data_IF_958306220357
#
_entry.id   IF_958306220357
#
_cell.length_a   1.000
_cell.length_b   1.000
_cell.length_c   1.000
_cell.angle_alpha   90.00
_cell.angle_beta   90.00
_cell.angle_gamma   90.00
#
_symmetry.space_group_name_H-M   'P 1'
#
loop_
_entity.id
_entity.type
_entity.pdbx_description
1 polymer ?
#
# COMPACT_ATOMS: atom_id res chain seq x y z
N UNK A 1 -15.69 -11.23 -11.27
CA UNK A 1 -14.41 -10.82 -11.43
C UNK A 1 -13.87 -10.90 -10.44
N UNK A 2 -13.27 -11.84 -9.86
CA UNK A 2 -12.74 -12.28 -8.46
C UNK A 2 -11.24 -11.61 -8.32
N UNK A 3 -11.59 -10.32 -7.57
CA UNK A 3 -10.44 -9.49 -6.66
C UNK A 3 -9.42 -10.37 -5.28
N UNK A 4 -8.60 -10.04 -5.06
CA UNK A 4 -8.38 -9.93 -3.64
C UNK A 4 -7.83 -8.65 -2.68
N UNK A 5 -7.57 -8.64 -1.32
CA UNK A 5 -7.54 -7.92 -0.89
C UNK A 5 -6.23 -8.23 0.31
N UNK A 6 -5.22 -7.33 0.79
CA UNK A 6 -4.65 -7.65 1.70
C UNK A 6 -4.41 -6.23 2.26
N UNK A 7 -4.04 -6.51 3.58
CA UNK A 7 -3.31 -5.57 4.54
C UNK A 7 -1.84 -5.64 4.38
N UNK A 8 -1.36 -4.61 4.38
CA UNK A 8 0.06 -4.58 4.63
C UNK A 8 0.72 -3.15 5.22
N UNK A 9 2.11 -3.75 5.98
CA UNK A 9 2.76 -2.89 6.86
C UNK A 9 3.46 -2.85 6.82
N UNK A 10 4.35 -1.65 6.60
CA UNK A 10 5.29 -1.68 5.75
C UNK A 10 6.29 -0.63 6.77
N UNK A 11 7.87 -1.13 7.52
CA UNK A 11 8.58 -0.87 7.98
C UNK A 11 9.98 0.13 7.62
N UNK A 12 10.68 0.55 8.35
CA UNK A 12 11.79 1.38 8.44
C UNK A 12 11.67 2.93 8.26
N UNK A 13 12.50 3.50 7.31
CA UNK A 13 12.03 5.00 7.14
C UNK A 13 10.89 4.95 5.93
N UNK A 14 9.71 5.35 6.52
CA UNK A 14 8.72 4.89 5.50
C UNK A 14 7.66 5.85 5.95
N UNK A 15 8.07 7.50 6.86
CA UNK A 15 7.32 8.10 6.83
C UNK A 15 8.20 9.03 6.52
N UNK A 16 7.48 10.13 6.44
CA UNK A 16 8.55 12.11 6.28
C UNK A 16 8.86 11.92 4.99
N UNK A 17 9.05 10.92 3.60
CA UNK A 17 9.61 10.35 2.73
C UNK A 17 8.38 10.28 1.30
N UNK A 18 7.36 11.15 1.32
CA UNK A 18 5.98 11.41 0.67
C UNK A 18 5.88 9.79 0.40
N UNK A 19 6.07 8.87 1.22
CA UNK A 19 5.24 7.58 0.87
C UNK A 19 3.76 7.35 0.59
N UNK A 20 2.96 8.07 1.32
CA UNK A 20 1.57 7.72 1.34
C UNK A 20 1.39 8.63 -0.55
N UNK A 21 1.54 9.42 -0.85
CA UNK A 21 1.56 10.31 -1.39
C UNK A 21 1.87 9.34 -3.06
N UNK A 22 3.53 8.70 -2.68
CA UNK A 22 3.81 7.89 -3.83
C UNK A 22 3.08 6.69 -4.02
N UNK A 23 2.61 5.76 -3.15
CA UNK A 23 1.83 5.21 -2.99
C UNK A 23 0.45 4.93 -3.27
N UNK A 24 -0.36 6.53 -3.39
CA UNK A 24 -1.70 6.57 -4.04
C UNK A 24 -1.29 6.51 -5.45
N UNK A 25 -0.14 7.33 -6.29
CA UNK A 25 0.33 7.54 -7.55
C UNK A 25 0.22 5.93 -8.44
N UNK A 26 1.58 4.99 -7.48
CA UNK A 26 0.99 3.50 -7.91
C UNK A 26 0.28 2.90 -8.03
N UNK A 27 -0.41 2.76 -6.83
CA UNK A 27 -2.08 2.10 -6.81
C UNK A 27 -2.92 2.72 -7.79
N UNK A 28 -2.69 3.80 -8.16
CA UNK A 28 -3.95 4.69 -8.98
C UNK A 28 -3.53 3.97 -10.69
N UNK A 29 -2.11 3.56 -10.61
CA UNK A 29 -1.74 3.75 -11.82
C UNK A 29 -2.09 1.73 -12.40
N UNK A 30 -1.75 1.21 -10.93
CA UNK A 30 -2.11 -0.43 -11.27
C UNK A 30 -3.83 -0.55 -11.33
N UNK A 31 -4.32 0.08 -11.20
CA UNK A 31 -6.19 -0.29 -10.67
C UNK A 31 -6.22 -0.40 -9.32
N UNK A 32 -5.17 -0.33 -8.42
CA UNK A 32 -5.44 -1.11 -7.21
C UNK A 32 -6.05 0.13 -5.97
N UNK A 33 -7.52 -0.39 -5.41
CA UNK A 33 -8.08 0.55 -4.53
C UNK A 33 -8.02 0.02 -3.09
N UNK A 34 -8.34 1.21 -2.32
CA UNK A 34 -7.85 1.02 -0.60
C UNK A 34 -7.62 2.24 -0.17
N UNK A 35 -6.70 2.12 1.02
CA UNK A 35 -6.33 3.16 1.30
C UNK A 35 -4.54 3.04 2.33
N UNK A 36 -3.83 4.43 2.39
CA UNK A 36 -2.62 4.23 3.14
C UNK A 36 -2.54 5.04 4.52
N UNK A 37 -2.08 4.78 5.50
CA UNK A 37 -1.95 5.92 6.46
C UNK A 37 -0.70 5.71 7.47
N UNK A 38 -0.32 6.70 7.95
CA UNK A 38 1.13 6.70 9.12
C UNK A 38 0.20 6.22 10.19
N UNK A 39 1.17 5.12 10.49
CA UNK A 39 0.70 4.70 12.36
C UNK A 39 1.63 5.36 13.38
N UNK A 40 1.22 5.53 14.25
CA UNK A 40 1.98 6.53 15.50
C UNK A 40 3.52 5.60 15.96
N UNK A 41 3.50 4.38 15.40
CA UNK A 41 4.75 3.68 15.91
C UNK A 41 5.89 4.11 14.95
N UNK A 42 5.28 4.81 13.42
CA UNK A 42 6.17 4.90 12.74
C UNK A 42 6.16 4.14 11.26
N UNK A 43 5.49 3.47 12.02
CA UNK A 43 4.94 2.22 10.67
C UNK A 43 4.02 2.78 9.50
N UNK A 44 3.92 2.54 8.54
CA UNK A 44 3.11 2.83 7.18
C UNK A 44 1.75 1.63 7.48
N UNK A 45 0.52 1.57 7.49
CA UNK A 45 -0.44 0.47 7.14
C UNK A 45 -1.10 0.72 5.51
N UNK A 46 -1.66 0.08 5.05
CA UNK A 46 -2.26 0.49 4.01
C UNK A 46 -3.38 -1.20 3.99
N UNK A 47 -4.60 -0.95 2.79
CA UNK A 47 -5.30 -1.98 2.86
C UNK A 47 -5.47 -1.74 1.05
N UNK A 48 -5.13 -2.99 0.34
CA UNK A 48 -5.16 -2.54 -1.35
C UNK A 48 -5.84 -4.05 -1.52
N UNK A 49 -6.38 -3.76 -2.33
CA UNK A 49 -7.25 -4.89 -2.90
C UNK A 49 -7.34 -4.01 -4.55
N UNK A 50 -7.46 -5.73 -5.74
CA UNK A 50 -7.75 -5.30 -6.91
C UNK A 50 -7.88 -6.39 -7.58
N UNK A 51 -7.01 -6.56 -8.96
CA UNK A 51 -7.17 -7.98 -9.62
C UNK A 51 -5.64 -8.24 -8.64
N UNK A 52 -5.88 -9.80 -8.87
CA UNK A 52 -4.47 -10.21 -7.70
C UNK A 52 -3.60 -10.02 -9.03
N UNK A 53 -2.72 -10.03 -10.00
CA UNK A 53 -1.58 -9.31 -10.62
C UNK A 53 -1.48 -7.95 -10.29
N UNK A 54 -2.09 -7.02 -10.55
CA UNK A 54 -1.68 -6.16 -10.15
C UNK A 54 -1.24 -5.59 -8.47
N UNK A 55 -2.09 -5.97 -7.91
CA UNK A 55 -1.95 -6.30 -6.34
C UNK A 55 -0.53 -6.63 -5.93
N UNK A 56 -0.20 -7.78 -6.48
CA UNK A 56 1.40 -8.55 -6.26
C UNK A 56 1.80 -7.39 -7.06
N UNK A 57 2.25 -6.95 -8.39
CA UNK A 57 2.96 -5.77 -8.71
C UNK A 57 2.70 -4.43 -7.71
N UNK A 58 1.61 -3.68 -7.07
CA UNK A 58 1.76 -2.66 -5.96
C UNK A 58 2.87 -3.47 -5.08
N UNK A 59 2.48 -4.70 -4.40
CA UNK A 59 3.28 -5.33 -3.19
C UNK A 59 4.84 -5.13 -3.89
N UNK A 60 5.22 -5.43 -5.27
CA UNK A 60 6.53 -5.48 -5.29
C UNK A 60 7.36 -4.00 -5.21
N UNK A 61 6.20 -2.82 -5.94
CA UNK A 61 7.05 -1.83 -5.87
C UNK A 61 6.81 -1.18 -4.45
N UNK A 62 6.28 -1.77 -3.56
CA UNK A 62 5.95 -1.21 -1.91
C UNK A 62 7.67 -1.65 -1.64
N UNK A 63 8.00 -3.10 -1.78
CA UNK A 63 9.02 -3.48 -1.44
C UNK A 63 10.86 -2.33 -1.74
N UNK A 64 10.54 -1.60 -2.61
CA UNK A 64 11.53 -0.87 -3.29
C UNK A 64 10.72 0.76 -2.26
N UNK A 65 10.14 1.13 -2.07
CA UNK A 65 9.55 2.34 -1.63
C UNK A 65 9.56 3.61 -2.83
N UNK A 66 9.54 4.99 -2.36
CA UNK A 66 9.45 6.03 -3.04
C UNK A 66 11.44 6.14 -3.12
N UNK A 67 12.32 7.00 -3.75
CA UNK A 67 13.88 7.32 -3.37
C UNK A 67 14.41 7.66 -2.11
N UNK A 68 13.52 8.62 -1.37
CA UNK A 68 13.92 9.08 -0.65
C UNK A 68 13.66 7.74 1.03
N UNK A 69 12.45 6.57 0.86
CA UNK A 69 12.43 5.56 1.55
C UNK A 69 13.44 4.42 1.86
N UNK A 70 13.40 3.87 3.09
CA UNK A 70 14.42 2.70 3.49
C UNK A 70 13.39 1.90 3.52
N UNK A 71 12.38 0.97 2.71
CA UNK A 71 11.86 -0.20 3.25
C UNK A 71 12.84 -1.06 4.20
N UNK A 72 12.38 -1.75 5.42
CA UNK A 72 13.11 -2.67 5.72
C UNK A 72 11.85 -3.85 5.98
N UNK A 73 10.96 -3.97 6.17
CA UNK A 73 9.82 -5.07 6.07
C UNK A 73 9.06 -4.72 5.42
N UNK A 74 8.27 -5.72 4.68
CA UNK A 74 6.93 -5.32 4.16
C UNK A 74 5.89 -6.54 4.59
N UNK A 75 4.99 -6.14 5.56
CA UNK A 75 4.57 -7.54 6.41
C UNK A 75 2.96 -7.48 5.58
N UNK A 76 2.39 -8.90 5.26
CA UNK A 76 0.93 -9.02 4.66
C UNK A 76 0.35 -9.98 5.12
N UNK A 77 -1.22 -9.31 5.15
CA UNK A 77 -2.43 -10.56 5.64
C UNK A 77 -3.26 -10.38 4.46
N UNK A 78 -3.30 -12.16 4.28
CA UNK A 78 -5.22 -11.95 3.09
C UNK A 78 -5.92 -11.30 4.41
N UNK A 79 -6.92 -9.87 3.71
CA UNK A 79 -8.05 -9.58 4.10
C UNK A 79 -9.20 -9.73 2.91
N UNK A 80 -10.34 -9.81 3.88
CA UNK A 80 -11.85 -9.23 2.82
C UNK A 80 -11.69 -8.44 1.98
N UNK A 81 -12.11 -8.48 1.03
CA UNK A 81 -12.61 -7.14 -0.03
C UNK A 81 -13.65 -6.17 0.56
N UNK A 82 -13.25 -4.82 0.67
CA UNK A 82 -14.06 -4.02 1.76
C UNK A 82 -14.76 -3.18 0.19
N UNK A 83 -14.36 -3.18 -1.03
CA UNK A 83 -14.98 -2.60 -2.42
C UNK A 83 -14.99 -1.08 -2.56
N UNK A 84 -13.70 -0.73 -2.00
CA UNK A 84 -12.97 0.62 -2.43
C UNK A 84 -12.94 1.26 -3.93
N UNK A 85 -13.62 2.02 -3.87
CA UNK A 85 -13.92 3.16 -5.23
C UNK A 85 -12.55 3.29 -5.89
N UNK A 86 -11.84 4.01 -5.00
CA UNK A 86 -10.38 4.39 -5.29
C UNK A 86 -9.10 4.37 -4.28
N UNK A 87 -8.15 4.89 -4.14
CA UNK A 87 -7.06 4.83 -3.33
C UNK A 87 -7.07 5.71 -2.19
N UNK A 88 -7.20 6.10 -0.86
CA UNK A 88 -7.02 7.50 -0.23
C UNK A 88 -5.56 7.33 0.22
N UNK A 89 -5.47 8.61 0.65
CA UNK A 89 -4.44 9.08 1.70
C UNK A 89 -5.14 9.34 2.70
N UNK A 90 -4.56 8.53 3.90
CA UNK A 90 -5.56 9.04 5.04
C UNK A 90 -4.23 9.81 6.38
N UNK A 91 -4.98 10.58 6.51
CA UNK A 91 -4.08 11.44 7.65
C UNK A 91 -4.59 10.82 9.56
#
# INVERSE_FOLDING_TARGET
MAGIARHVSMTGRVQGVFFRSWMQDQATELGVTGWVRNCPDGRVDSHIEGEEAAVEQLIKRLHRGPPAAKVEDVHLWDVELCDFEDFEVRH
#
